data_IF_121123341580
#
_entry.id   IF_121123341580
#
_cell.length_a   1.000
_cell.length_b   1.000
_cell.length_c   1.000
_cell.angle_alpha   90.00
_cell.angle_beta   90.00
_cell.angle_gamma   90.00
#
_symmetry.space_group_name_H-M   'P 1'
#
loop_
_entity.id
_entity.type
_entity.pdbx_description
1 polymer ?
#
# COMPACT_ATOMS: atom_id res chain seq x y z
N UNK A 1 11.29 -4.64 9.77
CA UNK A 1 10.63 -5.66 9.46
C UNK A 1 9.52 -5.18 8.14
N UNK A 2 9.81 -5.21 7.21
CA UNK A 2 8.22 -5.61 6.05
C UNK A 2 8.10 -6.63 5.94
N UNK A 3 6.86 -6.81 5.40
CA UNK A 3 6.14 -7.63 4.81
C UNK A 3 6.83 -8.07 3.90
N UNK A 4 6.98 -7.59 2.21
CA UNK A 4 7.02 -8.20 1.65
C UNK A 4 8.58 -9.56 1.48
N UNK A 5 9.63 -8.40 2.14
CA UNK A 5 10.98 -9.11 2.56
C UNK A 5 10.79 -10.02 3.71
N UNK A 6 9.66 -10.31 4.57
CA UNK A 6 9.30 -11.01 5.07
C UNK A 6 8.98 -12.82 4.72
N UNK A 7 7.93 -12.23 3.77
CA UNK A 7 7.19 -13.02 2.91
C UNK A 7 8.83 -14.33 2.38
N UNK A 8 8.97 -13.34 1.65
CA UNK A 8 11.01 -14.16 1.12
C UNK A 8 11.75 -14.56 1.70
N UNK A 9 12.03 -13.98 2.53
CA UNK A 9 13.07 -14.62 3.88
C UNK A 9 12.56 -15.77 4.43
N UNK A 10 11.02 -16.00 5.17
CA UNK A 10 10.86 -16.95 5.54
C UNK A 10 10.15 -18.21 4.82
N UNK A 11 10.21 -17.92 3.46
CA UNK A 11 10.02 -19.12 2.36
C UNK A 11 11.23 -19.81 2.54
N UNK A 12 12.26 -19.07 1.81
CA UNK A 12 13.71 -19.64 1.91
C UNK A 12 14.28 -20.14 3.35
N UNK A 13 13.66 -19.54 4.32
CA UNK A 13 14.28 -19.67 5.69
C UNK A 13 13.65 -21.28 6.24
N UNK A 14 12.41 -21.42 5.77
CA UNK A 14 11.92 -22.66 6.15
C UNK A 14 12.67 -24.06 5.73
N UNK A 15 13.65 -24.03 4.54
CA UNK A 15 14.32 -25.49 4.57
C UNK A 15 15.35 -25.63 5.16
N UNK A 16 16.40 -24.47 6.02
CA UNK A 16 17.21 -24.38 7.11
C UNK A 16 17.52 -23.75 8.13
N UNK A 17 16.28 -22.68 8.51
CA UNK A 17 16.02 -22.34 9.69
C UNK A 17 14.36 -22.28 10.14
N UNK A 18 13.56 -23.15 10.22
CA UNK A 18 12.35 -22.84 10.01
C UNK A 18 11.68 -22.66 11.17
N UNK A 19 12.62 -22.39 12.21
CA UNK A 19 12.08 -21.63 13.74
C UNK A 19 12.24 -20.30 13.52
N UNK A 20 12.98 -19.91 12.64
CA UNK A 20 12.73 -18.32 13.00
C UNK A 20 12.24 -18.22 11.25
N UNK A 21 11.99 -18.63 10.50
CA UNK A 21 11.04 -18.53 9.69
C UNK A 21 9.00 -18.24 10.02
N UNK A 22 9.31 -18.92 10.78
CA UNK A 22 7.84 -18.76 11.46
C UNK A 22 7.82 -17.20 12.68
N UNK A 23 8.92 -17.20 13.66
CA UNK A 23 9.38 -16.00 14.06
C UNK A 23 9.06 -14.73 13.21
N UNK A 24 10.24 -15.04 11.65
CA UNK A 24 10.08 -13.53 11.00
C UNK A 24 8.22 -13.42 10.50
N UNK A 25 7.55 -14.59 10.28
CA UNK A 25 6.21 -14.09 9.73
C UNK A 25 5.22 -13.61 10.87
N UNK A 26 5.39 -14.24 12.34
CA UNK A 26 4.81 -13.91 13.51
C UNK A 26 5.12 -12.38 13.52
N UNK A 27 6.10 -11.89 13.87
CA UNK A 27 6.68 -10.55 13.71
C UNK A 27 5.65 -9.74 13.32
N UNK A 28 5.53 -9.89 11.85
CA UNK A 28 4.74 -9.11 10.42
C UNK A 28 3.76 -8.85 11.28
N UNK A 29 2.85 -10.10 11.66
CA UNK A 29 1.54 -10.06 12.35
C UNK A 29 1.10 -9.96 13.12
N UNK A 30 2.56 -9.36 14.56
CA UNK A 30 1.78 -9.22 15.41
C UNK A 30 1.44 -7.80 15.94
N UNK A 31 1.48 -7.19 14.56
CA UNK A 31 1.09 -5.61 14.54
C UNK A 31 0.06 -5.59 13.58
N UNK A 32 -0.46 -6.80 13.08
CA UNK A 32 -1.80 -6.23 12.67
C UNK A 32 -2.95 -6.13 13.06
N UNK A 33 -3.66 -4.72 12.12
CA UNK A 33 -4.88 -4.01 13.02
C UNK A 33 -6.04 -5.39 13.58
N UNK A 34 -6.46 -4.94 14.75
CA UNK A 34 -7.65 -5.63 15.41
C UNK A 34 -8.78 -4.38 15.63
N UNK A 35 -9.75 -5.43 15.72
CA UNK A 35 -11.16 -4.37 16.02
C UNK A 35 -10.84 -3.67 17.11
N UNK A 36 -11.59 -1.98 17.13
CA UNK A 36 -11.34 -1.17 17.93
C UNK A 36 -9.71 -0.74 17.82
N UNK A 37 -8.40 -0.63 17.28
CA UNK A 37 -7.72 -0.20 16.93
C UNK A 37 -7.67 1.17 17.13
N UNK A 38 -6.88 1.71 18.11
CA UNK A 38 -6.88 3.12 18.17
C UNK A 38 -6.21 4.42 17.52
N UNK A 39 -5.63 4.23 16.20
CA UNK A 39 -4.83 4.76 15.46
C UNK A 39 -5.83 4.70 14.04
N UNK A 40 -6.57 3.68 13.55
CA UNK A 40 -6.93 2.84 12.78
C UNK A 40 -7.90 2.00 12.70
N UNK A 41 -9.02 1.84 13.14
CA UNK A 41 -9.93 1.09 13.64
C UNK A 41 -10.80 0.84 12.31
N UNK A 42 -10.53 1.39 10.85
CA UNK A 42 -11.08 1.29 9.62
C UNK A 42 -10.45 -0.07 8.89
N UNK A 43 -9.35 -0.45 9.53
CA UNK A 43 -7.84 -0.84 8.53
C UNK A 43 -7.89 -2.58 9.23
N UNK A 44 -8.93 -3.00 9.79
CA UNK A 44 -8.75 -4.37 10.50
C UNK A 44 -7.85 -5.26 9.25
N UNK A 45 -7.81 -5.80 9.96
CA UNK A 45 -6.43 -6.60 8.62
C UNK A 45 -5.11 -6.56 8.43
N UNK A 46 -5.44 -5.30 8.33
CA UNK A 46 -4.44 -4.29 7.39
C UNK A 46 -3.07 -5.08 8.33
N UNK A 47 -1.94 -4.94 7.38
CA UNK A 47 -0.22 -5.34 7.97
C UNK A 47 0.43 -4.38 7.54
N UNK A 48 1.32 -3.59 8.75
CA UNK A 48 1.87 -2.39 8.63
C UNK A 48 3.34 -2.58 6.89
N UNK A 49 3.19 -1.59 7.07
CA UNK A 49 4.42 -1.68 5.80
C UNK A 49 5.83 -1.75 6.54
N UNK A 50 6.14 -1.18 7.59
CA UNK A 50 7.46 -0.88 8.45
C UNK A 50 7.20 -1.30 10.15
N UNK A 51 7.37 -2.77 10.45
CA UNK A 51 7.36 -2.42 12.17
C UNK A 51 9.36 -2.09 12.49
N UNK A 52 9.10 -1.02 13.79
CA UNK A 52 10.89 -1.21 14.02
C UNK A 52 10.80 -1.30 15.85
N UNK A 53 11.95 -1.06 16.05
CA UNK A 53 11.69 -1.12 18.08
C UNK A 53 11.35 -0.30 18.12
N UNK A 54 10.73 1.07 17.75
CA UNK A 54 9.92 2.59 18.54
C UNK A 54 8.88 2.49 17.64
N UNK A 55 7.56 2.90 18.34
CA UNK A 55 6.10 3.15 17.85
C UNK A 55 6.36 3.94 17.00
N UNK A 56 5.26 4.70 16.02
CA UNK A 56 5.33 6.17 15.61
C UNK A 56 4.61 6.79 16.68
N UNK A 57 4.58 7.88 16.94
CA UNK A 57 4.26 8.95 17.85
C UNK A 57 2.65 8.52 17.99
N UNK A 58 1.94 8.32 16.68
CA UNK A 58 0.51 7.79 17.16
C UNK A 58 0.27 6.85 18.32
N UNK A 59 1.06 6.00 17.87
CA UNK A 59 1.17 4.39 18.53
C UNK A 59 2.11 5.01 20.34
N UNK A 60 2.43 6.21 20.61
CA UNK A 60 2.77 6.47 21.67
C UNK A 60 4.54 6.36 21.79
N UNK A 61 5.22 6.13 20.73
CA UNK A 61 6.66 5.97 20.67
C UNK A 61 6.97 7.22 19.77
N UNK A 62 8.56 7.37 19.79
CA UNK A 62 9.11 8.15 19.48
C UNK A 62 10.00 8.19 17.46
N UNK A 63 9.41 6.62 17.27
CA UNK A 63 9.85 6.29 15.94
C UNK A 63 9.64 6.96 14.95
N UNK A 64 10.27 7.24 13.60
CA UNK A 64 10.42 8.26 12.65
C UNK A 64 10.01 6.90 11.54
N UNK A 65 10.95 5.38 11.43
CA UNK A 65 10.49 4.69 10.80
C UNK A 65 8.97 3.77 10.44
N UNK A 66 8.81 3.94 11.63
CA UNK A 66 7.43 2.77 12.29
C UNK A 66 6.07 3.60 10.99
N UNK A 67 5.66 2.64 9.98
CA UNK A 67 5.27 3.04 8.60
C UNK A 67 4.02 2.24 8.73
N UNK A 68 2.71 3.02 8.57
CA UNK A 68 1.53 2.37 8.28
C UNK A 68 0.57 2.92 7.16
N UNK A 69 1.32 4.12 6.75
CA UNK A 69 0.59 4.64 5.01
C UNK A 69 0.16 3.84 4.65
N UNK A 70 1.15 2.79 3.90
CA UNK A 70 0.82 1.69 3.10
C UNK A 70 0.57 0.24 3.67
N UNK A 71 0.74 -0.69 3.05
CA UNK A 71 1.34 -2.45 3.29
C UNK A 71 2.42 -2.49 2.33
N UNK A 72 2.51 -3.86 1.87
CA UNK A 72 3.03 -4.53 0.75
C UNK A 72 2.38 -5.51 0.03
N UNK A 73 2.58 -6.26 -1.10
CA UNK A 73 2.20 -7.04 -1.69
C UNK A 73 1.84 -8.07 -0.79
N UNK A 74 0.69 -8.80 -0.84
CA UNK A 74 0.56 -10.27 -0.46
C UNK A 74 0.95 -11.36 -0.85
N UNK A 75 2.16 -11.80 -0.67
CA UNK A 75 2.52 -13.42 -0.52
C UNK A 75 2.38 -14.21 0.80
N UNK A 76 1.65 -13.94 1.38
CA UNK A 76 1.54 -13.77 2.60
C UNK A 76 0.95 -15.70 2.67
N UNK A 77 -0.11 -15.75 2.21
CA UNK A 77 -0.41 -17.23 2.19
C UNK A 77 0.76 -18.29 1.73
N UNK A 78 1.28 -17.94 0.68
CA UNK A 78 2.09 -18.73 0.14
C UNK A 78 3.69 -18.56 0.88
N UNK A 79 4.16 -17.85 1.59
CA UNK A 79 4.91 -17.65 2.63
C UNK A 79 4.58 -18.93 3.96
N UNK A 80 3.78 -18.88 4.41
CA UNK A 80 3.23 -19.74 5.46
C UNK A 80 3.01 -21.10 5.26
N UNK A 81 2.46 -21.38 4.02
CA UNK A 81 2.56 -22.56 2.97
C UNK A 81 3.35 -23.54 2.70
N UNK A 82 5.13 -22.69 2.42
CA UNK A 82 6.35 -23.01 2.07
C UNK A 82 6.68 -24.16 3.82
N UNK A 83 6.76 -23.29 4.84
CA UNK A 83 6.95 -23.26 6.18
C UNK A 83 6.23 -24.86 6.30
N UNK A 84 4.85 -24.40 6.28
CA UNK A 84 3.84 -25.62 6.38
C UNK A 84 4.56 -27.20 5.45
N UNK A 85 5.13 -27.09 4.38
CA UNK A 85 5.44 -27.77 3.25
C UNK A 85 6.76 -28.67 4.07
N UNK A 86 8.04 -27.89 4.29
CA UNK A 86 8.99 -28.25 5.42
C UNK A 86 8.76 -28.58 6.73
N UNK A 87 7.61 -28.44 7.60
CA UNK A 87 7.53 -29.02 9.04
C UNK A 87 6.44 -29.96 8.90
N UNK A 88 5.44 -29.84 8.11
CA UNK A 88 4.34 -30.96 7.86
C UNK A 88 3.23 -30.19 9.49
N UNK A 89 3.56 -28.88 10.21
CA UNK A 89 2.90 -28.68 11.31
C UNK A 89 1.84 -28.40 11.11
N UNK A 90 0.44 -28.68 11.36
CA UNK A 90 -0.89 -28.38 10.80
C UNK A 90 -1.30 -26.93 12.79
N UNK A 91 -0.35 -27.35 13.51
CA UNK A 91 -0.33 -26.20 14.65
C UNK A 91 -0.54 -24.78 14.09
N UNK A 92 0.82 -24.57 13.57
CA UNK A 92 1.50 -23.20 12.37
C UNK A 92 0.37 -22.91 11.20
N UNK A 93 -0.52 -23.82 11.04
CA UNK A 93 -1.62 -23.91 9.61
C UNK A 93 -2.77 -22.88 10.57
N UNK A 94 -3.23 -24.01 11.61
CA UNK A 94 -4.50 -23.57 12.70
C UNK A 94 -4.13 -21.81 13.19
N UNK A 95 -2.62 -21.37 13.81
CA UNK A 95 -2.17 -20.38 14.14
C UNK A 95 -2.21 -19.12 13.22
N UNK A 96 -1.65 -19.49 11.66
CA UNK A 96 -1.51 -18.28 10.38
C UNK A 96 -2.89 -18.07 9.97
N UNK A 97 -4.07 -19.25 9.62
CA UNK A 97 -5.17 -19.19 8.64
C UNK A 97 -6.07 -18.14 9.11
N UNK A 98 -6.24 -17.48 10.39
CA UNK A 98 -7.25 -16.65 10.61
C UNK A 98 -6.43 -15.31 10.71
N UNK A 99 -5.16 -15.20 10.94
CA UNK A 99 -4.20 -13.72 10.59
C UNK A 99 -4.42 -13.57 9.01
N UNK A 100 -4.17 -14.70 8.41
CA UNK A 100 -4.25 -14.74 6.71
C UNK A 100 -5.80 -14.34 5.72
N UNK A 101 -6.56 -14.85 6.84
CA UNK A 101 -8.55 -14.40 5.86
C UNK A 101 -8.40 -13.19 6.66
N UNK A 102 -8.41 -12.01 7.77
CA UNK A 102 -8.52 -10.99 7.95
C UNK A 102 -7.49 -9.95 7.06
N UNK A 103 -6.40 -10.33 6.81
CA UNK A 103 -5.79 -9.38 5.83
C UNK A 103 -6.34 -9.69 4.23
N UNK A 104 -6.71 -11.05 3.39
CA UNK A 104 -7.08 -10.94 2.46
C UNK A 104 -8.68 -9.94 2.40
N UNK A 105 -9.02 -10.23 3.53
CA UNK A 105 -10.91 -9.56 3.19
C UNK A 105 -10.24 -8.42 3.42
N UNK A 106 -9.08 -7.46 4.43
CA UNK A 106 -9.12 -6.50 4.09
C UNK A 106 -8.42 -5.43 3.09
N UNK A 107 -7.78 -6.42 1.95
CA UNK A 107 -7.66 -6.01 0.40
C UNK A 107 -9.06 -5.75 -0.09
N UNK A 108 -9.76 -6.52 0.28
CA UNK A 108 -11.41 -6.42 -0.65
C UNK A 108 -11.93 -5.68 -0.12
N UNK A 109 -11.72 -4.98 0.74
CA UNK A 109 -12.26 -3.98 1.71
C UNK A 109 -12.14 -2.02 0.82
N UNK A 110 -10.50 -2.56 1.48
CA UNK A 110 -9.79 -1.19 1.40
C UNK A 110 -9.07 -0.75 0.01
N UNK A 111 -8.60 -1.91 -0.98
CA UNK A 111 -8.39 -1.47 -2.21
C UNK A 111 -8.90 -2.13 -2.97
N UNK A 112 -10.28 -2.17 -3.18
CA UNK A 112 -11.23 -2.39 -4.77
C UNK A 112 -11.89 -1.50 -4.55
N UNK A 113 -11.58 -0.44 -5.22
CA UNK A 113 -11.99 0.86 -5.39
C UNK A 113 -13.80 0.65 -6.16
N UNK A 114 -13.64 0.13 -7.13
CA UNK A 114 -14.53 0.07 -8.30
C UNK A 114 -15.56 -1.57 -7.79
N UNK A 115 -15.18 -2.19 -6.75
CA UNK A 115 -16.08 -2.97 -6.16
C UNK A 115 -16.13 -4.46 -6.69
N UNK A 116 -14.81 -4.92 -8.11
CA UNK A 116 -15.20 -5.69 -8.99
C UNK A 116 -14.39 -6.87 -8.29
N UNK A 117 -13.89 -7.38 -6.93
CA UNK A 117 -13.28 -8.16 -6.51
C UNK A 117 -11.23 -8.01 -7.15
N UNK A 118 -11.11 -7.78 -7.85
CA UNK A 118 -9.65 -6.94 -8.63
C UNK A 118 -8.83 -6.28 -7.48
N UNK A 119 -8.13 -6.09 -7.03
CA UNK A 119 -7.56 -5.28 -6.25
C UNK A 119 -6.42 -4.05 -6.73
N UNK A 120 -6.07 -3.22 -6.22
CA UNK A 120 -5.27 -2.18 -6.71
C UNK A 120 -4.73 -1.29 -5.56
N UNK A 121 -3.24 -1.26 -5.99
CA UNK A 121 -2.15 -0.72 -4.90
C UNK A 121 -2.66 0.46 -4.35
N UNK A 122 -2.31 0.66 -3.41
CA UNK A 122 -2.64 2.19 -2.63
C UNK A 122 -2.38 2.69 -1.15
N UNK A 123 -3.50 3.46 -0.29
CA UNK A 123 -2.74 4.20 0.40
C UNK A 123 -3.65 4.00 1.54
N UNK A 124 -3.41 3.86 2.81
CA UNK A 124 -4.19 4.29 4.12
C UNK A 124 -4.59 5.93 4.33
N UNK A 125 -5.77 5.76 4.94
CA UNK A 125 -5.83 7.36 5.38
C UNK A 125 -4.62 7.35 6.84
N UNK A 126 -4.11 8.78 6.75
CA UNK A 126 -2.99 8.78 7.54
C UNK A 126 -2.96 10.06 7.55
N UNK A 127 -2.31 10.68 8.86
CA UNK A 127 -2.05 12.10 9.19
C UNK A 127 -1.01 13.08 8.02
N UNK A 128 -0.55 12.04 7.24
CA UNK A 128 1.07 12.68 6.07
C UNK A 128 -0.35 12.18 4.62
N UNK A 129 -1.58 11.90 4.43
CA UNK A 129 -2.28 11.68 3.54
C UNK A 129 -3.20 13.37 3.14
N UNK A 130 -3.85 12.91 4.72
CA UNK A 130 -5.37 14.15 4.63
C UNK A 130 -5.22 14.82 5.89
N UNK A 131 -6.18 15.43 5.62
CA UNK A 131 -6.42 16.39 6.57
C UNK A 131 -6.91 15.79 8.02
N UNK A 132 -7.48 16.38 8.89
CA UNK A 132 -8.06 15.58 9.77
C UNK A 132 -9.71 15.73 9.63
N UNK A 133 -10.46 16.39 9.03
CA UNK A 133 -11.38 16.21 7.98
C UNK A 133 -11.57 15.02 6.52
N UNK A 134 -10.33 14.54 6.87
CA UNK A 134 -10.27 13.48 5.48
C UNK A 134 -9.96 13.55 4.00
N UNK A 135 -9.72 15.26 3.45
CA UNK A 135 -9.27 15.85 2.80
C UNK A 135 -7.98 15.06 1.75
N UNK A 136 -7.79 14.31 1.19
CA UNK A 136 -6.48 14.60 0.73
C UNK A 136 -5.46 15.61 0.22
N UNK A 137 -4.33 15.56 0.17
CA UNK A 137 -3.24 16.36 0.54
C UNK A 137 -2.41 15.80 -0.75
N UNK A 138 -2.07 17.21 -1.48
CA UNK A 138 -1.18 17.05 -2.82
C UNK A 138 -0.78 18.95 -2.58
N UNK A 139 0.63 18.66 -3.13
CA UNK A 139 1.53 19.63 -3.85
C UNK A 139 1.95 20.35 -5.45
N UNK A 140 1.06 20.94 -5.47
CA UNK A 140 1.42 21.42 -6.71
C UNK A 140 2.58 22.46 -7.23
N UNK A 141 3.79 21.57 -8.21
CA UNK A 141 5.14 22.40 -8.56
C UNK A 141 4.69 23.05 -9.76
N UNK A 142 5.18 24.65 -10.06
CA UNK A 142 5.64 25.19 -10.94
C UNK A 142 6.65 26.28 -10.93
N UNK A 143 7.55 25.76 -11.88
CA UNK A 143 8.69 26.44 -11.86
C UNK A 143 9.08 26.42 -10.29
N UNK A 144 9.72 28.16 -9.48
CA UNK A 144 9.66 28.15 -8.20
C UNK A 144 8.52 27.96 -7.14
N UNK A 145 7.73 27.52 -7.57
CA UNK A 145 6.21 27.95 -7.23
C UNK A 145 5.35 26.45 -6.59
N UNK A 146 5.71 26.38 -5.47
CA UNK A 146 4.95 25.39 -4.72
C UNK A 146 3.27 25.73 -3.99
N UNK A 147 2.13 24.64 -4.27
CA UNK A 147 1.41 25.59 -3.41
C UNK A 147 0.67 24.45 -3.01
N UNK A 148 0.10 24.01 -1.99
CA UNK A 148 -0.27 22.56 -1.27
C UNK A 148 -1.82 23.08 -0.99
N UNK A 149 -2.02 21.71 -1.56
CA UNK A 149 -3.82 21.98 -1.77
C UNK A 149 -4.58 20.93 -0.90
N UNK A 150 -5.89 20.44 -0.74
CA UNK A 150 -6.73 19.33 -0.54
C UNK A 150 -8.06 19.33 -0.96
N UNK A 151 -8.02 18.30 -1.04
CA UNK A 151 -9.82 17.29 -1.54
C UNK A 151 -9.32 16.85 -2.95
N UNK A 152 -9.88 15.98 -3.23
CA UNK A 152 -10.27 15.14 -4.41
C UNK A 152 -10.57 15.64 -5.81
N UNK A 153 -11.45 16.96 -5.53
CA UNK A 153 -12.31 17.77 -6.56
C UNK A 153 -11.24 18.53 -6.86
N UNK A 154 -10.18 19.39 -5.87
CA UNK A 154 -9.35 20.11 -6.15
C UNK A 154 -8.19 19.53 -6.91
N UNK A 155 -7.71 18.23 -6.62
CA UNK A 155 -7.07 17.44 -7.54
C UNK A 155 -7.54 17.17 -9.30
N UNK A 156 -8.40 16.84 -9.24
CA UNK A 156 -9.19 16.23 -10.35
C UNK A 156 -8.86 18.03 -11.23
N UNK A 157 -9.57 18.83 -10.61
CA UNK A 157 -9.10 20.25 -11.72
C UNK A 157 -8.25 20.54 -12.29
N UNK A 158 -6.66 20.39 -11.43
CA UNK A 158 -5.48 20.77 -11.13
C UNK A 158 -5.21 19.71 -12.43
N UNK A 159 -5.39 18.51 -12.39
CA UNK A 159 -4.97 17.01 -13.44
C UNK A 159 -5.63 17.02 -14.64
N UNK A 160 -7.04 17.67 -15.05
CA UNK A 160 -7.82 18.25 -15.92
C UNK A 160 -6.53 19.78 -16.83
N UNK A 161 -6.41 20.05 -15.86
CA UNK A 161 -5.87 21.39 -16.90
C UNK A 161 -4.50 21.49 -16.56
N UNK A 162 -3.80 19.84 -15.82
CA UNK A 162 -2.28 20.22 -16.89
C UNK A 162 -1.41 21.35 -16.87
N UNK A 163 -1.53 22.02 -15.78
CA UNK A 163 -0.92 23.29 -15.36
C UNK A 163 0.41 23.11 -14.57
N UNK A 164 1.22 22.22 -14.10
CA UNK A 164 2.31 21.77 -13.17
C UNK A 164 3.31 21.65 -14.32
N UNK A 165 4.67 21.08 -13.23
CA UNK A 165 5.77 20.50 -13.51
C UNK A 165 5.63 19.43 -12.80
N UNK A 166 5.20 19.71 -11.55
CA UNK A 166 4.85 18.28 -11.38
C UNK A 166 3.91 18.23 -9.46
N UNK A 167 3.43 17.00 -9.74
CA UNK A 167 2.29 16.95 -8.46
C UNK A 167 2.64 15.81 -8.05
N UNK A 168 2.39 16.50 -6.43
CA UNK A 168 3.56 15.64 -4.94
C UNK A 168 1.83 15.28 -4.23
N UNK A 169 1.75 13.99 -4.12
CA UNK A 169 0.31 13.22 -3.59
C UNK A 169 1.09 12.60 -2.77
N UNK A 170 0.95 12.52 -1.59
CA UNK A 170 1.73 11.67 0.02
C UNK A 170 1.11 10.09 -0.17
N UNK A 171 -0.04 9.99 -0.28
CA UNK A 171 -0.53 9.56 -0.41
C UNK A 171 -0.45 8.01 -1.70
N UNK A 172 -0.43 8.89 -2.98
CA UNK A 172 -0.43 8.44 -4.00
C UNK A 172 1.38 7.55 -3.88
N UNK A 173 2.30 8.25 -3.54
CA UNK A 173 3.61 7.96 -3.24
C UNK A 173 3.52 6.67 -2.32
N UNK A 174 2.93 6.81 -1.21
CA UNK A 174 2.64 5.75 -0.39
C UNK A 174 2.04 4.19 -0.96
N UNK A 175 1.83 4.47 -1.63
CA UNK A 175 0.91 3.41 -2.92
C UNK A 175 2.34 3.11 -4.29
N UNK A 176 2.93 3.75 -4.13
CA UNK A 176 3.93 2.99 -5.19
C UNK A 176 4.67 2.34 -4.29
N UNK A 177 5.32 2.65 -2.65
CA UNK A 177 5.89 1.84 -1.95
C UNK A 177 4.93 0.49 -1.51
N UNK A 178 3.53 0.69 -1.83
CA UNK A 178 2.86 -0.68 -1.60
C UNK A 178 3.31 -1.73 -2.59
N UNK A 179 3.74 -1.30 -4.01
CA UNK A 179 3.67 -2.03 -5.08
C UNK A 179 4.76 -2.40 -4.74
N UNK A 180 6.06 -1.81 -3.79
CA UNK A 180 7.15 -2.49 -3.36
C UNK A 180 8.42 -2.06 -5.03
N UNK A 181 7.96 -1.15 -5.88
CA UNK A 181 8.64 -0.69 -6.96
C UNK A 181 8.55 0.75 -7.38
N UNK A 182 8.75 1.50 -6.60
CA UNK A 182 8.55 3.08 -6.27
C UNK A 182 8.77 3.68 -7.09
N UNK A 183 9.57 3.46 -8.25
CA UNK A 183 9.47 4.16 -9.67
C UNK A 183 9.11 3.61 -10.98
N UNK A 184 8.71 2.29 -11.12
CA UNK A 184 8.32 1.48 -11.83
C UNK A 184 7.79 2.47 -12.83
N UNK A 185 7.76 2.23 -14.24
CA UNK A 185 7.41 2.81 -15.25
C UNK A 185 5.68 2.67 -15.65
N UNK A 186 5.26 1.32 -15.19
CA UNK A 186 3.79 1.45 -14.67
C UNK A 186 2.88 2.04 -14.06
N UNK A 187 3.62 2.88 -12.90
CA UNK A 187 3.38 3.73 -12.30
C UNK A 187 3.38 5.00 -12.21
N UNK A 188 3.71 5.41 -13.84
CA UNK A 188 3.58 6.68 -14.09
C UNK A 188 5.25 7.09 -14.32
N UNK A 189 5.72 6.41 -13.44
CA UNK A 189 7.42 7.06 -13.08
C UNK A 189 8.15 7.04 -14.73
N UNK A 190 8.32 8.56 -14.91
CA UNK A 190 9.30 8.59 -16.82
C UNK A 190 10.65 9.62 -16.39
N UNK A 191 11.29 9.71 -16.37
CA UNK A 191 12.57 10.73 -16.21
C UNK A 191 12.05 11.87 -17.55
N UNK A 192 12.62 13.22 -17.21
CA UNK A 192 11.90 14.08 -18.34
C UNK A 192 12.62 13.78 -19.66
N UNK A 193 13.82 13.32 -20.15
CA UNK A 193 14.23 13.30 -21.67
C UNK A 193 13.32 12.10 -21.98
N UNK A 194 13.18 10.62 -21.06
CA UNK A 194 12.57 9.93 -22.16
C UNK A 194 11.01 10.22 -22.35
N UNK A 195 10.45 10.96 -21.24
CA UNK A 195 9.35 11.21 -21.78
C UNK A 195 9.13 12.12 -22.88
N UNK A 196 9.64 13.16 -22.85
CA UNK A 196 10.24 14.34 -24.04
C UNK A 196 10.23 13.62 -25.78
N UNK A 197 11.06 12.39 -24.99
CA UNK A 197 10.94 10.97 -26.36
C UNK A 197 9.73 10.97 -26.92
N UNK A 198 8.82 10.43 -25.75
CA UNK A 198 7.70 9.76 -25.67
C UNK A 198 7.03 10.83 -26.57
N UNK A 199 6.66 11.98 -26.16
CA UNK A 199 5.97 13.00 -26.88
C UNK A 199 6.47 13.29 -28.11
N UNK A 200 7.60 13.43 -28.26
CA UNK A 200 8.07 13.74 -29.35
C UNK A 200 7.60 12.52 -30.61
N UNK A 201 7.98 11.17 -30.46
CA UNK A 201 6.97 9.97 -31.29
C UNK A 201 5.58 9.73 -31.25
N UNK A 202 4.95 10.99 -30.57
CA UNK A 202 3.66 11.28 -30.55
C UNK A 202 2.99 10.93 -29.68
N UNK A 203 3.34 10.10 -28.50
CA UNK A 203 2.44 9.93 -27.31
C UNK A 203 2.02 11.37 -26.10
N UNK A 204 1.03 11.22 -25.34
CA UNK A 204 0.71 12.48 -24.55
C UNK A 204 1.21 12.13 -22.88
N UNK A 205 1.75 13.21 -22.75
CA UNK A 205 2.05 13.36 -21.13
C UNK A 205 1.43 12.60 -20.37
N UNK A 206 -0.19 12.87 -20.71
CA UNK A 206 -1.16 12.63 -19.86
C UNK A 206 -1.19 10.75 -19.53
N UNK A 207 -0.81 10.44 -20.62
CA UNK A 207 -0.25 8.59 -20.75
C UNK A 207 0.17 8.25 -19.74
N UNK A 208 1.48 9.10 -19.14
CA UNK A 208 1.92 8.93 -18.25
C UNK A 208 1.38 9.08 -16.50
N UNK A 209 0.04 9.47 -16.55
CA UNK A 209 -0.53 10.23 -15.35
C UNK A 209 -1.20 9.38 -14.89
N UNK A 210 -1.08 8.22 -13.77
CA UNK A 210 -1.98 7.69 -12.72
C UNK A 210 -3.10 8.28 -12.08
N UNK A 211 -4.11 8.12 -12.71
CA UNK A 211 -5.21 8.53 -11.61
C UNK A 211 -5.08 8.02 -10.35
N UNK A 212 -5.69 8.58 -8.87
CA UNK A 212 -5.89 8.14 -7.68
C UNK A 212 -7.12 8.80 -7.57
N UNK A 213 -7.45 7.57 -6.57
CA UNK A 213 -9.32 7.67 -5.67
C UNK A 213 -9.09 7.37 -4.36
N UNK A 214 -10.36 8.18 -3.73
CA UNK A 214 -10.62 8.05 -2.85
C UNK A 214 -11.58 6.38 -2.23
N UNK A 215 -11.35 5.58 -1.48
CA UNK A 215 -11.88 4.60 -0.87
C UNK A 215 -13.02 4.79 0.18
N UNK A 216 -14.26 4.58 0.38
CA UNK A 216 -15.30 4.79 1.00
C UNK A 216 -16.08 3.48 1.54
N UNK A 217 -16.56 3.52 3.09
CA UNK A 217 -17.51 2.84 3.04
C UNK A 217 -19.05 3.55 2.88
N UNK A 218 -19.70 2.56 2.95
CA UNK A 218 -21.21 2.57 2.54
C UNK A 218 -21.65 3.79 3.38
N UNK A 219 -21.31 4.02 4.86
CA UNK A 219 -21.24 4.91 5.54
C UNK A 219 -20.95 6.36 5.36
N UNK A 220 -19.60 6.49 4.38
CA UNK A 220 -18.91 7.67 3.77
C UNK A 220 -17.70 7.98 4.74
N UNK A 221 -17.56 7.02 5.42
CA UNK A 221 -16.23 6.50 6.44
C UNK A 221 -14.75 6.89 5.32
N UNK A 222 -13.63 7.46 4.87
CA UNK A 222 -12.66 7.25 4.33
C UNK A 222 -11.68 6.09 4.59
N UNK A 223 -11.96 4.80 4.67
CA UNK A 223 -10.90 3.65 4.57
C UNK A 223 -9.50 4.21 3.97
N UNK A 224 -9.52 4.74 3.03
CA UNK A 224 -8.06 5.08 2.11
C UNK A 224 -8.18 5.38 0.76
N UNK A 225 -7.01 5.01 -0.32
CA UNK A 225 -7.21 5.56 -1.09
C UNK A 225 -6.21 4.29 -2.22
N UNK A 226 -6.98 4.22 -3.83
CA UNK A 226 -6.80 3.55 -4.88
C UNK A 226 -5.84 4.08 -6.04
N UNK A 227 -4.99 3.47 -6.60
CA UNK A 227 -4.51 3.65 -8.10
C UNK A 227 -5.44 3.23 -8.94
N UNK A 228 -6.51 4.48 -9.69
CA UNK A 228 -7.37 4.16 -10.73
C UNK A 228 -6.66 3.23 -12.09
N UNK A 229 -6.08 1.79 -11.08
CA UNK A 229 -5.56 1.19 -12.12
C UNK A 229 -5.36 -0.53 -11.22
N UNK A 230 -5.54 -1.55 -11.48
CA UNK A 230 -5.73 -2.61 -11.31
C UNK A 230 -4.64 -3.44 -11.51
N UNK A 231 -3.25 -3.47 -10.91
CA UNK A 231 -2.12 -4.21 -11.72
C UNK A 231 -2.22 -5.66 -11.62
N UNK A 232 -1.56 -6.05 -12.58
CA UNK A 232 -1.96 -7.78 -12.96
C UNK A 232 -0.85 -8.23 -11.87
N UNK A 233 0.10 -8.48 -10.92
CA UNK A 233 0.69 -8.71 -10.24
C UNK A 233 0.02 -8.96 -9.24
N UNK A 234 -0.48 -8.03 -8.65
CA UNK A 234 -1.28 -7.63 -7.52
C UNK A 234 -2.03 -9.14 -7.62
N UNK A 235 -2.99 -8.74 -8.80
CA UNK A 235 -4.56 -9.66 -9.11
C UNK A 235 -3.59 -11.44 -9.20
N UNK A 236 -2.55 -11.47 -9.52
CA UNK A 236 -2.02 -12.42 -9.97
C UNK A 236 -1.32 -13.09 -7.93
N UNK A 237 -1.15 -12.28 -6.82
CA UNK A 237 -0.77 -12.62 -5.97
C UNK A 237 -2.74 -12.74 -5.04
N UNK A 238 -3.38 -12.05 -5.30
CA UNK A 238 -4.43 -12.14 -5.22
C UNK A 238 -4.90 -13.69 -5.10
N UNK A 239 -4.73 -14.15 -6.30
CA UNK A 239 -4.97 -15.62 -7.46
C UNK A 239 -4.12 -16.23 -6.24
N UNK A 240 -3.08 -16.22 -5.79
CA UNK A 240 -1.88 -17.32 -5.11
C UNK A 240 -2.50 -17.52 -3.55
N UNK A 241 -3.27 -16.17 -3.13
CA UNK A 241 -3.54 -16.16 -1.56
C UNK A 241 -4.94 -16.92 -1.07
#
# INVERSE_FOLDING_TARGET
TWPWDTWKQAFAMAHFNPDIAKENIRAVFSWQIQPGDSVRPQDVGFVPDLIAWNLSPERGGDGGNWNERNTKPSLAAWSVMEVYNVTQDKAWLAEMYPKLVVYHDWWLRNRDHNGNGVPEYGATRDKAHNTENGEMLFTVKKGAKEETLSGLNNYTRVVEKGQYDSLEIPAQVAASWESGRDDAAVFGFIDKEQLDKYVANGGKRSDWTVKFAENHSQDGTLLGYSLLQESVDQASYMYSD
#
